data_IF_394019478657
#
_entry.id   IF_394019478657
#
_cell.length_a   1.000
_cell.length_b   1.000
_cell.length_c   1.000
_cell.angle_alpha   90.00
_cell.angle_beta   90.00
_cell.angle_gamma   90.00
#
_symmetry.space_group_name_H-M   'P 1'
#
loop_
_entity.id
_entity.type
_entity.pdbx_description
1 polymer ?
#
# COMPACT_ATOMS: atom_id res chain seq x y z
N UNK A 1 -4.99 -25.66 0.51
CA UNK A 1 -5.60 -24.44 0.39
C UNK A 1 -5.45 -23.67 -0.85
N UNK A 2 -6.78 -23.36 -1.57
CA UNK A 2 -6.76 -22.59 -3.25
C UNK A 2 -6.71 -21.32 -3.12
N UNK A 3 -5.54 -21.16 -3.68
CA UNK A 3 -4.83 -19.89 -4.16
C UNK A 3 -6.23 -18.78 -4.87
N UNK A 4 -7.13 -19.61 -5.18
CA UNK A 4 -7.90 -19.10 -6.48
C UNK A 4 -8.51 -17.84 -6.13
N UNK A 5 -8.76 -17.49 -5.05
CA UNK A 5 -9.27 -15.54 -4.72
C UNK A 5 -8.01 -14.72 -5.06
N UNK A 6 -6.96 -14.59 -5.26
CA UNK A 6 -5.30 -13.98 -5.11
C UNK A 6 -6.22 -13.34 -6.62
N UNK A 7 -6.04 -14.46 -7.51
CA UNK A 7 -6.07 -14.29 -9.26
C UNK A 7 -6.78 -13.03 -9.64
N UNK A 8 -7.75 -13.08 -9.14
CA UNK A 8 -9.34 -11.83 -9.27
C UNK A 8 -8.79 -10.36 -9.09
N UNK A 9 -7.85 -10.50 -8.54
CA UNK A 9 -7.53 -8.77 -8.20
C UNK A 9 -6.68 -8.48 -9.58
N UNK A 10 -7.59 -7.11 -10.06
CA UNK A 10 -7.36 -6.46 -11.21
C UNK A 10 -5.47 -6.10 -11.12
N UNK A 11 -5.25 -5.96 -12.37
CA UNK A 11 -3.74 -5.78 -12.06
C UNK A 11 -3.85 -4.37 -11.93
N UNK A 12 -2.66 -4.82 -10.48
CA UNK A 12 -2.45 -3.09 -9.76
C UNK A 12 -1.98 -2.79 -10.51
N UNK A 13 -2.69 -1.36 -10.75
CA UNK A 13 -1.56 -0.43 -11.53
C UNK A 13 -0.47 0.61 -9.87
N UNK A 14 0.95 0.51 -10.37
CA UNK A 14 1.85 0.65 -8.74
C UNK A 14 2.29 2.01 -9.90
N UNK A 15 2.36 3.58 -9.09
CA UNK A 15 3.12 4.28 -9.56
C UNK A 15 4.61 4.47 -9.46
N UNK A 16 5.15 4.80 -10.22
CA UNK A 16 6.99 4.52 -10.23
C UNK A 16 6.99 5.88 -9.01
N UNK A 17 7.70 5.46 -7.78
CA UNK A 17 7.83 6.36 -6.82
C UNK A 17 9.03 6.18 -6.32
N UNK A 18 10.37 7.22 -6.54
CA UNK A 18 11.07 7.25 -6.29
C UNK A 18 11.91 7.88 -4.82
N UNK A 19 12.90 8.08 -4.01
CA UNK A 19 13.46 8.69 -2.97
C UNK A 19 12.46 9.24 -1.92
N UNK A 20 12.29 10.66 -2.18
CA UNK A 20 11.77 11.75 -0.95
C UNK A 20 10.53 11.68 -1.20
N UNK A 21 9.97 11.09 -2.56
CA UNK A 21 7.74 11.14 -2.45
C UNK A 21 7.78 9.33 -1.77
N UNK A 22 8.40 8.81 -1.53
CA UNK A 22 8.26 7.70 -0.83
C UNK A 22 8.51 7.86 0.33
N UNK A 23 9.09 8.71 1.08
CA UNK A 23 9.03 9.06 2.59
C UNK A 23 8.10 9.92 2.60
N UNK A 24 7.78 10.76 1.92
CA UNK A 24 6.47 11.58 1.54
C UNK A 24 5.13 10.48 2.52
N UNK A 25 5.10 9.63 1.53
CA UNK A 25 3.80 8.36 1.84
C UNK A 25 3.71 7.87 2.52
N UNK A 26 4.96 7.73 3.33
CA UNK A 26 5.36 7.04 4.61
C UNK A 26 5.03 7.86 5.88
N UNK A 27 5.20 8.98 5.80
CA UNK A 27 5.02 10.05 7.01
C UNK A 27 3.47 10.02 6.68
N UNK A 28 2.61 10.07 5.48
CA UNK A 28 1.24 10.81 5.45
C UNK A 28 0.75 8.80 5.81
N UNK A 29 1.00 8.16 5.59
CA UNK A 29 0.42 6.80 6.12
C UNK A 29 0.25 6.76 7.60
N UNK A 30 1.55 7.28 8.33
CA UNK A 30 1.68 7.01 9.59
C UNK A 30 0.51 8.27 10.23
N UNK A 31 0.50 9.78 10.14
CA UNK A 31 -0.51 10.40 10.28
C UNK A 31 -1.59 10.00 10.17
N UNK A 32 -2.22 9.32 8.82
CA UNK A 32 -3.47 8.94 8.81
C UNK A 32 -4.09 8.12 9.49
N UNK A 33 -3.14 7.20 9.85
CA UNK A 33 -3.72 6.02 10.74
C UNK A 33 -3.49 6.14 12.18
N UNK A 34 -2.94 7.53 12.78
CA UNK A 34 -2.80 7.80 13.73
C UNK A 34 -4.20 8.63 14.24
N UNK A 35 -4.81 9.33 12.85
CA UNK A 35 -5.92 9.89 13.39
C UNK A 35 -7.22 9.10 13.09
N UNK A 36 -7.16 8.04 11.73
CA UNK A 36 -8.49 7.52 11.44
C UNK A 36 -7.90 5.88 11.89
N UNK A 37 -7.13 5.25 11.96
CA UNK A 37 -6.69 3.76 11.88
C UNK A 37 -7.91 2.63 12.72
N UNK A 38 -8.91 3.25 13.48
CA UNK A 38 -9.62 2.50 14.45
C UNK A 38 -10.83 2.00 13.33
N UNK A 39 -11.03 3.23 12.06
CA UNK A 39 -12.24 2.89 10.94
C UNK A 39 -11.68 2.54 9.50
N UNK A 40 -10.43 3.31 9.12
CA UNK A 40 -9.75 3.29 8.39
C UNK A 40 -8.16 3.20 7.99
N UNK A 41 -7.65 2.43 7.25
CA UNK A 41 -6.27 2.35 7.15
C UNK A 41 -5.60 2.36 5.75
N UNK A 42 -4.71 3.00 5.73
CA UNK A 42 -3.96 3.62 3.90
C UNK A 42 -2.67 3.03 4.65
N UNK A 43 -2.20 2.44 3.48
CA UNK A 43 -0.95 1.07 3.45
C UNK A 43 0.15 1.58 2.42
N UNK A 44 1.54 1.66 2.39
CA UNK A 44 2.13 1.89 1.22
C UNK A 44 2.83 0.76 1.60
N UNK A 45 2.45 0.08 0.26
CA UNK A 45 3.38 -1.24 0.19
C UNK A 45 4.67 -1.20 -1.26
N UNK A 46 5.54 -2.07 -1.20
CA UNK A 46 6.73 -2.15 -1.81
C UNK A 46 5.98 -3.40 -3.42
N UNK A 47 6.22 -3.14 -4.35
CA UNK A 47 6.14 -4.54 -4.80
C UNK A 47 7.09 -5.68 -4.64
N UNK A 48 6.66 -7.01 -4.34
CA UNK A 48 7.27 -7.93 -3.90
C UNK A 48 8.03 -8.62 -5.06
N UNK A 49 9.60 -8.50 -5.60
CA UNK A 49 9.98 -9.27 -6.58
C UNK A 49 10.05 -10.74 -6.04
N UNK A 50 9.35 -11.15 -6.93
CA UNK A 50 9.29 -12.60 -7.24
C UNK A 50 10.88 -13.22 -8.20
#
# INVERSE_FOLDING_TARGET
MNNEHLEKLKPMEYADIEGQQLKRLRDLETEFNEEFGTEFYFMVMKKGNK
#
